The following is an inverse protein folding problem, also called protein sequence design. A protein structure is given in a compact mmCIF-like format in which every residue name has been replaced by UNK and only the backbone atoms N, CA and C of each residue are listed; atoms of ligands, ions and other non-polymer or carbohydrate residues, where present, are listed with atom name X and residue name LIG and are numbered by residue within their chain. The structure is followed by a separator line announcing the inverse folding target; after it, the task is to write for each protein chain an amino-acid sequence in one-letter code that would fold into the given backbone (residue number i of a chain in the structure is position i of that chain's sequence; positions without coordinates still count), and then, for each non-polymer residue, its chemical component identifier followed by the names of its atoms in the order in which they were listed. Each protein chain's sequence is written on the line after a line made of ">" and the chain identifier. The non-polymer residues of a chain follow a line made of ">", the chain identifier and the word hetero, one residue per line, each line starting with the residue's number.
data_IF_839771947953
#
_entry.id   IF_839771947953
#
_cell.length_a   1.000
_cell.length_b   1.000
_cell.length_c   1.000
_cell.angle_alpha   90.00
_cell.angle_beta   90.00
_cell.angle_gamma   90.00
#
_symmetry.space_group_name_H-M   'P 1'
#
loop_
_entity.id
_entity.type
_entity.pdbx_description
1 polymer ?
#
# COMPACT_ATOMS: atom_id res chain seq x y z
N UNK A 1 10.61 56.64 -16.75
CA UNK A 1 8.87 56.58 -16.11
C UNK A 1 8.13 55.25 -16.14
N UNK A 2 9.03 54.20 -15.96
CA UNK A 2 8.43 52.93 -16.24
C UNK A 2 8.22 51.81 -15.43
N UNK A 3 8.76 52.18 -14.35
CA UNK A 3 9.29 51.25 -13.07
C UNK A 3 8.08 51.14 -11.76
N UNK A 4 6.70 52.02 -11.76
CA UNK A 4 5.96 51.51 -11.26
C UNK A 4 4.48 50.92 -11.54
N UNK A 5 5.06 50.33 -12.53
CA UNK A 5 4.00 49.94 -13.65
C UNK A 5 3.90 48.49 -13.32
N UNK A 6 5.36 48.23 -13.90
CA UNK A 6 5.67 46.81 -13.18
C UNK A 6 5.94 46.14 -12.11
N UNK A 7 5.95 47.05 -11.28
CA UNK A 7 5.88 46.63 -9.34
C UNK A 7 4.40 46.62 -9.25
N UNK A 8 3.74 47.78 -9.51
CA UNK A 8 2.37 47.34 -9.26
C UNK A 8 1.14 46.09 -9.83
N UNK A 9 1.89 45.54 -10.61
CA UNK A 9 1.56 44.02 -11.47
C UNK A 9 1.51 43.26 -10.63
N UNK A 10 3.22 43.07 -10.56
CA UNK A 10 3.52 41.22 -10.04
C UNK A 10 2.96 41.55 -8.48
N UNK A 11 2.58 42.82 -7.49
CA UNK A 11 2.24 43.18 -6.64
C UNK A 11 0.99 42.38 -6.26
N UNK A 12 0.43 42.72 -7.84
CA UNK A 12 -1.27 42.38 -7.83
C UNK A 12 -1.51 40.83 -8.17
N UNK A 13 -0.57 40.39 -8.88
CA UNK A 13 -0.70 39.04 -9.31
C UNK A 13 -0.03 38.12 -7.71
N UNK A 14 0.59 38.41 -7.51
CA UNK A 14 1.35 38.14 -5.84
C UNK A 14 -0.13 37.67 -5.30
N UNK A 15 -0.71 39.23 -5.12
CA UNK A 15 -1.66 39.05 -3.97
C UNK A 15 -2.84 38.34 -4.72
N UNK A 16 -3.00 38.26 -5.97
CA UNK A 16 -4.17 37.06 -6.72
C UNK A 16 -4.10 35.74 -6.24
N UNK A 17 -2.80 35.92 -6.72
CA UNK A 17 -2.46 34.46 -6.53
C UNK A 17 -2.00 33.55 -5.42
N UNK A 18 -2.49 34.36 -4.56
CA UNK A 18 -2.10 33.80 -2.91
C UNK A 18 -3.34 32.73 -2.84
N UNK A 19 -3.08 31.42 -3.14
CA UNK A 19 -3.42 30.20 -3.11
C UNK A 19 -4.22 29.92 -1.24
N UNK A 20 -5.65 29.14 -1.46
CA UNK A 20 -5.84 28.96 0.14
C UNK A 20 -4.88 28.31 0.94
N UNK A 21 -5.30 29.14 1.85
CA UNK A 21 -4.43 28.89 3.11
C UNK A 21 -5.94 28.28 3.93
N UNK A 22 -4.97 27.04 4.65
CA UNK A 22 -5.33 26.28 5.61
C UNK A 22 -4.74 26.29 7.23
N UNK A 23 -5.37 26.26 8.08
CA UNK A 23 -5.46 26.60 9.43
C UNK A 23 -4.99 25.38 10.04
N UNK A 24 -3.66 25.16 10.72
CA UNK A 24 -2.42 24.33 11.58
C UNK A 24 -3.40 23.29 11.75
N UNK A 25 -4.80 23.47 12.64
CA UNK A 25 -5.71 22.63 13.32
C UNK A 25 -6.46 21.92 12.39
N UNK A 26 -6.64 22.66 11.22
CA UNK A 26 -7.21 21.80 9.75
C UNK A 26 -6.07 20.82 9.38
N UNK A 27 -5.18 21.02 8.79
CA UNK A 27 -3.91 20.33 8.56
C UNK A 27 -3.90 19.32 9.64
N UNK A 28 -3.72 19.49 11.15
CA UNK A 28 -3.51 17.95 11.52
C UNK A 28 -4.93 17.57 11.89
N UNK A 29 -5.84 17.71 11.77
CA UNK A 29 -6.98 16.91 11.51
C UNK A 29 -7.35 15.88 10.65
N UNK A 30 -6.82 16.55 9.54
CA UNK A 30 -6.98 15.67 8.18
C UNK A 30 -5.65 14.75 8.06
N UNK A 31 -4.38 14.97 8.77
CA UNK A 31 -3.42 13.69 8.92
C UNK A 31 -3.86 12.78 9.74
N UNK A 32 -4.62 13.29 10.66
CA UNK A 32 -4.78 12.04 11.79
C UNK A 32 -6.03 11.16 10.96
N UNK A 33 -7.01 11.65 10.43
CA UNK A 33 -8.17 11.02 9.65
C UNK A 33 -7.42 10.11 8.62
N UNK A 34 -6.02 10.44 7.81
CA UNK A 34 -5.21 10.00 6.81
C UNK A 34 -4.75 8.82 7.71
N UNK A 35 -4.00 9.05 8.66
CA UNK A 35 -3.34 7.72 9.63
C UNK A 35 -4.77 6.79 9.75
N UNK A 36 -5.68 7.25 10.09
CA UNK A 36 -6.52 6.15 10.11
C UNK A 36 -7.47 5.71 9.37
N UNK A 37 -7.38 6.31 8.08
CA UNK A 37 -8.20 5.59 6.52
C UNK A 37 -7.11 5.34 6.09
N UNK A 38 -5.64 5.41 6.13
CA UNK A 38 -4.63 4.99 5.49
C UNK A 38 -4.90 5.29 3.47
N UNK A 39 -5.89 6.43 3.58
CA UNK A 39 -6.58 6.02 2.18
C UNK A 39 -6.74 7.51 1.93
N UNK A 40 -5.49 8.64 0.79
CA UNK A 40 -5.90 9.99 1.08
C UNK A 40 -6.42 10.19 -0.16
N UNK A 41 -6.91 9.77 -0.75
CA UNK A 41 -7.72 9.79 -2.13
C UNK A 41 -9.45 9.88 -1.30
N UNK A 42 -9.59 9.39 -0.58
CA UNK A 42 -11.12 9.42 0.32
C UNK A 42 -11.22 10.35 1.07
N UNK A 43 -10.12 10.86 2.16
CA UNK A 43 -10.18 11.96 2.79
C UNK A 43 -10.20 13.25 1.86
N UNK A 44 -9.12 12.94 0.91
CA UNK A 44 -9.17 14.59 -0.37
C UNK A 44 -10.50 14.37 -0.58
N UNK A 45 -11.59 13.38 -1.24
CA UNK A 45 -13.14 13.61 -1.41
C UNK A 45 -13.84 14.10 -0.64
N UNK A 46 -13.67 13.96 0.55
CA UNK A 46 -14.25 14.27 1.95
C UNK A 46 -14.02 15.70 2.14
N UNK A 47 -13.03 16.66 2.42
CA UNK A 47 -12.73 17.68 2.59
C UNK A 47 -12.19 18.63 1.57
N UNK A 48 -12.53 18.15 0.10
CA UNK A 48 -12.58 19.15 -0.83
C UNK A 48 -10.92 19.39 -1.40
N UNK A 49 -10.06 18.70 -0.81
CA UNK A 49 -8.96 18.91 -0.76
C UNK A 49 -7.97 18.36 -1.60
N UNK A 50 -7.34 18.46 -2.63
CA UNK A 50 -6.02 17.78 -3.64
C UNK A 50 -5.17 16.75 -2.89
N UNK A 51 -5.21 15.36 -3.44
CA UNK A 51 -4.42 14.39 -2.99
C UNK A 51 -3.08 15.26 -3.26
N UNK A 52 -2.39 16.02 -3.84
CA UNK A 52 -1.28 16.39 -3.83
C UNK A 52 -0.96 17.02 -2.26
N UNK A 53 -2.15 18.76 -2.13
CA UNK A 53 -1.93 19.24 -0.54
C UNK A 53 -1.54 18.15 -0.02
N UNK A 54 -2.90 17.02 0.42
CA UNK A 54 -2.37 16.51 1.47
C UNK A 54 -0.72 15.44 1.33
N UNK A 55 -0.76 15.09 0.20
CA UNK A 55 0.78 14.57 0.36
C UNK A 55 1.75 15.88 0.76
N UNK A 56 1.63 16.78 0.66
CA UNK A 56 2.38 18.10 0.49
C UNK A 56 2.52 18.26 1.91
N UNK A 57 1.39 18.07 2.60
CA UNK A 57 1.21 18.33 4.50
C UNK A 57 1.99 17.17 4.97
N UNK A 58 1.87 15.63 4.29
CA UNK A 58 2.73 14.66 4.99
C UNK A 58 3.73 14.82 4.77
N UNK A 59 4.42 15.32 4.07
CA UNK A 59 5.76 15.37 3.18
C UNK A 59 6.48 16.74 4.54
N UNK A 60 5.81 17.56 4.86
CA UNK A 60 6.18 18.78 5.60
C UNK A 60 6.10 18.80 7.49
N UNK A 61 5.33 17.54 7.73
CA UNK A 61 5.12 16.75 9.18
C UNK A 61 6.08 16.44 9.71
N UNK A 62 6.50 16.40 10.61
CA UNK A 62 7.11 15.65 11.34
C UNK A 62 7.35 14.25 11.58
N UNK A 63 5.51 13.69 11.69
CA UNK A 63 5.31 12.48 11.68
C UNK A 63 5.15 11.11 10.55
N UNK A 64 6.07 11.86 9.31
CA UNK A 64 5.98 11.22 8.12
C UNK A 64 6.10 10.00 7.91
N UNK A 65 6.96 9.37 8.91
CA UNK A 65 7.19 7.84 9.11
C UNK A 65 6.33 7.18 9.96
N UNK A 66 5.56 7.94 10.71
CA UNK A 66 3.48 7.00 10.91
C UNK A 66 2.96 7.09 10.40
N UNK A 67 3.00 7.97 9.52
CA UNK A 67 1.47 7.87 8.61
C UNK A 67 1.94 7.01 7.05
N UNK A 68 1.63 5.79 7.70
CA UNK A 68 1.86 4.48 6.35
C UNK A 68 0.74 5.06 5.17
N UNK A 69 1.18 5.82 4.16
CA UNK A 69 0.07 6.01 3.15
C UNK A 69 0.34 4.79 2.28
N UNK A 70 -0.75 4.31 1.74
CA UNK A 70 -0.74 3.22 0.35
C UNK A 70 -0.40 3.46 -0.44
N UNK A 71 0.79 2.91 -1.09
CA UNK A 71 1.37 3.61 -2.37
C UNK A 71 0.05 3.60 -3.06
N UNK A 72 -0.34 4.45 -4.57
CA UNK A 72 -1.03 5.04 -5.16
C UNK A 72 -0.79 4.06 -5.87
N UNK A 73 -2.26 3.56 -6.76
CA UNK A 73 -1.79 2.64 -7.88
C UNK A 73 -0.59 2.53 -8.97
N UNK A 74 0.16 3.68 -9.30
CA UNK A 74 1.37 3.83 -9.76
C UNK A 74 2.63 3.05 -9.32
N UNK A 75 2.65 3.41 -7.95
CA UNK A 75 3.38 2.96 -7.09
C UNK A 75 3.55 1.06 -7.35
N UNK A 76 2.17 0.74 -6.95
CA UNK A 76 2.25 -0.84 -7.29
C UNK A 76 2.96 -1.14 -8.73
N UNK A 77 2.95 -0.74 -9.52
CA UNK A 77 3.53 -1.27 -11.00
C UNK A 77 5.03 -0.73 -11.20
N UNK A 78 5.19 0.18 -10.25
CA UNK A 78 7.20 0.12 -10.13
C UNK A 78 7.30 -1.30 -9.03
N UNK A 79 6.48 -2.13 -8.74
CA UNK A 79 6.91 -3.18 -7.96
C UNK A 79 7.56 -4.48 -8.93
N UNK A 80 7.80 -4.17 -9.72
CA UNK A 80 8.43 -4.80 -10.72
C UNK A 80 9.63 -6.02 -10.15
N UNK A 81 10.12 -4.96 -9.16
CA UNK A 81 11.28 -6.42 -8.35
C UNK A 81 10.35 -7.52 -7.63
N UNK A 82 9.50 -7.16 -7.56
CA UNK A 82 8.66 -8.19 -7.01
C UNK A 82 8.10 -9.22 -7.55
N UNK A 83 8.61 -9.72 -9.04
CA UNK A 83 8.05 -10.33 -10.11
C UNK A 83 8.87 -11.70 -9.84
N UNK A 84 10.18 -11.69 -9.47
CA UNK A 84 11.40 -12.36 -9.54
C UNK A 84 10.88 -13.76 -8.60
N UNK A 85 10.38 -12.24 -6.77
CA UNK A 85 9.98 -13.01 -5.17
C UNK A 85 9.23 -13.60 -5.24
N UNK A 86 7.70 -13.54 -6.47
CA UNK A 86 6.30 -14.21 -6.59
C UNK A 86 6.80 -15.52 -7.08
N UNK A 87 7.61 -15.02 -8.60
CA UNK A 87 7.89 -16.60 -9.24
C UNK A 87 8.60 -17.56 -8.54
N UNK A 88 9.95 -17.29 -7.79
CA UNK A 88 10.27 -17.99 -7.34
C UNK A 88 9.41 -18.75 -5.94
N UNK A 89 8.57 -17.93 -4.80
CA UNK A 89 7.69 -18.32 -3.95
C UNK A 89 6.56 -19.32 -4.58
N UNK A 90 6.23 -18.87 -6.08
CA UNK A 90 5.74 -19.76 -6.93
C UNK A 90 6.10 -21.28 -7.15
N UNK A 91 7.41 -21.18 -7.62
CA UNK A 91 7.73 -22.36 -8.10
C UNK A 91 8.50 -23.33 -6.56
N UNK A 92 8.61 -22.31 -5.35
CA UNK A 92 8.57 -23.59 -4.71
C UNK A 92 7.54 -24.17 -3.75
N UNK A 93 6.46 -23.53 -4.19
CA UNK A 93 4.92 -23.81 -3.81
C UNK A 93 4.81 -25.00 -4.85
N UNK A 94 5.28 -25.07 -6.11
CA UNK A 94 5.08 -26.14 -7.40
C UNK A 94 5.59 -27.58 -6.25
N UNK A 95 6.83 -27.23 -6.49
CA UNK A 95 7.84 -28.09 -5.33
C UNK A 95 7.16 -28.37 -4.31
N UNK A 96 6.67 -28.00 -3.37
CA UNK A 96 6.23 -28.60 -2.08
C UNK A 96 4.97 -29.32 -2.30
N UNK A 97 3.85 -28.78 -3.23
CA UNK A 97 3.18 -29.76 -3.63
C UNK A 97 3.01 -30.77 -4.14
N UNK A 98 3.99 -31.01 -5.09
CA UNK A 98 4.30 -32.47 -5.74
C UNK A 98 4.64 -33.79 -4.44
N UNK A 99 5.95 -33.14 -4.02
CA UNK A 99 6.67 -33.63 -2.90
C UNK A 99 5.60 -34.27 -1.80
N UNK A 100 4.87 -33.32 -1.43
CA UNK A 100 3.23 -33.46 -0.63
C UNK A 100 2.74 -34.55 -1.26
N UNK A 101 2.22 -34.38 -2.08
CA UNK A 101 1.28 -35.41 -3.00
C UNK A 101 2.14 -36.60 -3.33
N UNK A 102 3.66 -36.85 -3.41
CA UNK A 102 4.05 -38.23 -3.66
C UNK A 102 4.09 -39.33 -2.05
N UNK A 103 4.12 -38.32 -0.79
CA UNK A 103 4.47 -38.29 0.34
C UNK A 103 2.89 -38.80 0.81
N UNK A 104 1.99 -38.62 0.08
CA UNK A 104 0.33 -39.01 0.70
C UNK A 104 0.20 -40.40 -0.12
N UNK A 105 0.83 -40.33 -1.25
CA UNK A 105 0.84 -42.02 -2.03
C UNK A 105 1.07 -42.75 -1.41
N UNK A 106 2.43 -42.25 -0.59
CA UNK A 106 3.85 -43.67 -0.31
C UNK A 106 2.55 -44.05 1.11
N UNK A 107 2.10 -43.00 2.23
CA UNK A 107 1.23 -43.21 3.01
C UNK A 107 0.20 -43.92 2.61
N UNK A 108 -0.46 -43.71 1.78
CA UNK A 108 -1.84 -44.67 1.47
C UNK A 108 -1.30 -46.24 1.08
N UNK A 109 -0.55 -46.31 0.34
CA UNK A 109 0.34 -47.44 -0.06
C UNK A 109 0.71 -48.20 1.39
N UNK A 110 1.70 -47.52 2.40
CA UNK A 110 1.86 -48.21 3.53
C UNK A 110 0.48 -48.75 4.16
N UNK A 111 -0.49 -47.85 4.33
CA UNK A 111 -1.52 -48.10 5.33
C UNK A 111 -2.53 -49.46 4.21
N UNK A 112 -2.37 -49.34 3.31
CA UNK A 112 -3.26 -50.32 2.47
C UNK A 112 -2.16 -52.14 2.59
N UNK A 113 -1.12 -51.81 2.48
CA UNK A 113 0.13 -53.16 2.60
C UNK A 113 -0.32 -53.39 4.06
N UNK A 114 -0.50 -52.55 5.12
CA UNK A 114 -0.26 -53.14 6.78
C UNK A 114 -1.80 -53.59 6.84
N UNK A 115 -2.94 -53.32 5.58
CA UNK A 115 -4.60 -53.70 6.01
C UNK A 115 -4.30 -55.04 5.43
N UNK A 116 -3.63 -55.07 4.50
CA UNK A 116 -4.01 -56.53 3.33
C UNK A 116 -3.27 -57.46 4.91
N UNK A 117 -2.10 -56.59 5.54
CA UNK A 117 -0.75 -58.12 6.04
C UNK A 117 -1.61 -58.00 7.75
N UNK A 118 -2.25 -57.46 7.96
CA UNK A 118 -3.25 -57.53 9.41
C UNK A 118 -4.58 -56.63 9.49
N UNK A 119 -5.39 -57.45 9.18
CA UNK A 119 -6.61 -57.47 8.71
C UNK A 119 -7.20 -57.18 9.84
N UNK A 120 -7.02 -57.06 11.26
CA UNK A 120 -7.66 -56.67 12.18
C UNK A 120 -7.00 -55.30 13.23
N UNK A 121 -6.11 -54.77 12.52
CA UNK A 121 -5.29 -53.64 12.80
C UNK A 121 -6.32 -52.43 12.50
N UNK A 122 -7.56 -51.89 13.06
CA UNK A 122 -8.36 -50.98 12.61
C UNK A 122 -7.19 -49.49 13.79
N UNK A 123 -6.31 -48.87 12.36
CA UNK A 123 -5.78 -47.72 12.46
C UNK A 123 -7.01 -46.36 12.61
N UNK A 124 -6.96 -45.60 13.77
CA UNK A 124 -7.64 -44.69 14.32
C UNK A 124 -7.20 -43.60 13.40
#
# INVERSE_FOLDING_TARGET
>A
MTNISYTKYSNYWRKVMKGRSYSEEFKEQILQEVKEVENVSLVGRKHGISTSTIFNWISKSKNKDKIGVKPGRKALVEGKNNENEINEITQENDKLKKILGEKDLEIAILKDLLKKANPQLKIK
#
